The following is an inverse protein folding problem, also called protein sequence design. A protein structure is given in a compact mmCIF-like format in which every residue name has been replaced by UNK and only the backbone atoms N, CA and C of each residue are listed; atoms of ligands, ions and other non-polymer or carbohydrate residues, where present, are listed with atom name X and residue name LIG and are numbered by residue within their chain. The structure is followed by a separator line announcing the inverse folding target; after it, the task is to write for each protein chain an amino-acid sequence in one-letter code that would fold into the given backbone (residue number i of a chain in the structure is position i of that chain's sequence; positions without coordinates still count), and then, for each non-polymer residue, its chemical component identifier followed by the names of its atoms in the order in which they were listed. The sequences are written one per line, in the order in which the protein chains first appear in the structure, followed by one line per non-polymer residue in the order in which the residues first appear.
data_IF_056164472596
#
_entry.id   IF_056164472596
#
_cell.length_a   1.000
_cell.length_b   1.000
_cell.length_c   1.000
_cell.angle_alpha   90.00
_cell.angle_beta   90.00
_cell.angle_gamma   90.00
#
_symmetry.space_group_name_H-M   'P 1'
#
loop_
_entity.id
_entity.type
_entity.pdbx_description
1 polymer ?
#
# COMPACT_ATOMS: atom_id res chain seq x y z
N UNK A 1 7.20 0.69 -21.77
CA UNK A 1 8.67 0.99 -21.59
C UNK A 1 8.13 1.54 -20.32
N UNK A 2 9.25 0.44 -19.34
CA UNK A 2 9.55 0.81 -18.17
C UNK A 2 10.67 1.39 -17.70
N UNK A 3 9.96 2.72 -16.96
CA UNK A 3 11.13 3.11 -16.23
C UNK A 3 11.72 3.18 -15.73
N UNK A 4 13.23 2.57 -15.63
CA UNK A 4 13.80 2.09 -14.65
C UNK A 4 14.46 2.85 -13.46
N UNK A 5 13.77 2.30 -12.42
CA UNK A 5 14.04 3.41 -11.03
C UNK A 5 15.47 3.00 -10.62
N UNK A 6 16.06 4.16 -10.88
CA UNK A 6 17.51 4.21 -10.54
C UNK A 6 17.91 3.93 -9.58
N UNK A 7 18.42 2.55 -8.72
CA UNK A 7 18.61 2.44 -7.65
C UNK A 7 19.89 3.12 -6.91
N UNK A 8 19.60 3.57 -5.70
CA UNK A 8 20.54 4.20 -4.86
C UNK A 8 22.04 3.70 -5.16
N UNK A 9 22.65 4.74 -5.33
CA UNK A 9 24.15 4.39 -5.77
C UNK A 9 25.16 4.33 -4.58
N UNK A 10 24.95 5.54 -3.77
CA UNK A 10 25.38 6.03 -2.81
C UNK A 10 24.91 5.52 -1.57
N UNK A 11 25.21 5.58 -0.32
CA UNK A 11 24.63 5.72 0.90
C UNK A 11 23.87 6.83 1.03
N UNK A 12 24.23 8.37 0.87
CA UNK A 12 23.11 9.04 1.32
C UNK A 12 22.33 9.12 0.09
N UNK A 13 22.21 8.71 -1.20
CA UNK A 13 21.05 8.40 -2.15
C UNK A 13 19.78 7.82 -1.22
N UNK A 14 20.65 6.73 -0.96
CA UNK A 14 19.83 5.06 -0.53
C UNK A 14 19.23 5.83 1.26
N UNK A 15 19.71 6.83 1.94
CA UNK A 15 18.91 7.61 3.43
C UNK A 15 18.22 8.47 2.38
N UNK A 16 18.61 8.98 1.37
CA UNK A 16 17.28 9.96 1.00
C UNK A 16 16.30 9.39 0.65
N UNK A 17 16.23 8.24 -0.49
CA UNK A 17 15.38 7.45 -0.64
C UNK A 17 14.22 6.47 -0.04
N UNK A 18 14.45 6.22 1.32
CA UNK A 18 14.38 5.67 2.36
C UNK A 18 13.54 6.76 3.19
N UNK A 19 13.98 8.09 3.38
CA UNK A 19 13.59 9.36 4.60
C UNK A 19 12.41 9.26 3.15
N UNK A 20 12.50 10.08 1.92
CA UNK A 20 11.57 10.18 0.82
C UNK A 20 10.42 9.72 0.85
N UNK A 21 10.44 8.17 0.98
CA UNK A 21 9.13 7.25 1.08
C UNK A 21 8.30 7.64 2.42
N UNK A 22 6.51 7.24 2.27
CA UNK A 22 5.93 6.97 3.00
C UNK A 22 5.92 6.22 3.92
N UNK A 23 5.52 6.19 5.23
CA UNK A 23 5.73 5.14 6.44
C UNK A 23 4.42 4.89 6.83
N UNK A 24 4.23 3.35 6.38
CA UNK A 24 3.12 3.07 6.99
C UNK A 24 3.16 3.03 8.15
N UNK A 25 1.84 4.13 8.68
CA UNK A 25 1.96 4.25 10.03
C UNK A 25 1.12 2.94 11.01
N UNK A 26 -0.19 2.54 10.04
CA UNK A 26 -0.36 1.06 10.09
C UNK A 26 -0.86 0.22 9.01
N UNK A 27 -1.35 -0.78 9.53
CA UNK A 27 -1.79 -1.50 8.21
C UNK A 27 -2.84 -2.45 8.86
N UNK A 28 -3.92 -2.72 8.15
CA UNK A 28 -4.65 -3.83 8.46
C UNK A 28 -5.13 -4.83 7.42
N UNK A 29 -5.44 -6.09 7.15
CA UNK A 29 -5.63 -7.34 6.85
C UNK A 29 -7.05 -7.12 6.68
N UNK A 30 -7.84 -6.09 5.22
CA UNK A 30 -9.30 -6.74 4.80
C UNK A 30 -10.06 -7.73 4.17
N UNK A 31 -9.90 -8.73 5.43
CA UNK A 31 -10.71 -9.85 5.69
C UNK A 31 -12.08 -9.21 4.93
N UNK A 32 -12.47 -8.99 3.83
CA UNK A 32 -14.21 -8.72 3.56
C UNK A 32 -14.68 -9.91 3.23
N UNK A 33 -15.62 -10.98 4.22
CA UNK A 33 -16.45 -11.71 4.01
C UNK A 33 -17.23 -11.43 2.30
N UNK A 34 -17.35 -12.75 1.65
CA UNK A 34 -18.47 -13.21 0.74
C UNK A 34 -19.81 -12.19 1.22
N UNK A 35 -20.37 -11.81 -0.04
CA UNK A 35 -22.15 -11.49 0.42
C UNK A 35 -22.73 -11.96 0.55
N UNK A 36 -23.75 -12.00 2.00
CA UNK A 36 -24.76 -12.78 2.06
C UNK A 36 -25.71 -13.21 1.00
N UNK A 37 -26.18 -14.38 1.63
CA UNK A 37 -27.22 -15.08 0.56
C UNK A 37 -28.43 -14.43 -0.48
N UNK A 38 -28.48 -12.90 -0.41
CA UNK A 38 -29.38 -12.33 -0.91
C UNK A 38 -28.98 -11.07 -1.91
N UNK A 39 -27.56 -11.04 -2.53
CA UNK A 39 -26.97 -10.46 -3.85
C UNK A 39 -27.71 -9.34 -4.01
N UNK A 40 -27.98 -8.66 -3.08
CA UNK A 40 -27.97 -6.64 -2.70
C UNK A 40 -27.21 -6.26 -3.16
N UNK A 41 -26.52 -5.76 -3.86
CA UNK A 41 -25.15 -4.44 -3.95
C UNK A 41 -25.79 -3.40 -3.93
N UNK A 42 -25.21 -2.25 -2.72
CA UNK A 42 -25.43 -0.96 -2.99
C UNK A 42 -24.30 -0.19 -3.33
N UNK A 43 -24.63 0.15 -4.08
CA UNK A 43 -23.77 0.43 -5.47
C UNK A 43 -22.56 1.70 -5.70
N UNK A 44 -21.83 1.16 -4.01
CA UNK A 44 -20.56 2.11 -4.30
C UNK A 44 -19.48 1.39 -3.24
N UNK A 45 -19.66 -0.23 -3.14
CA UNK A 45 -18.57 -0.75 -2.44
C UNK A 45 -17.57 -1.53 -2.65
N UNK A 46 -16.33 -1.04 -3.77
CA UNK A 46 -15.65 -2.40 -3.68
C UNK A 46 -13.54 -2.31 -3.66
N UNK A 47 -14.02 -3.10 -2.29
CA UNK A 47 -13.25 -3.45 -1.49
C UNK A 47 -13.04 -4.96 -1.63
N UNK A 48 -11.94 -5.48 -2.39
CA UNK A 48 -11.84 -6.88 -2.59
C UNK A 48 -11.40 -7.81 -1.30
N UNK A 49 -11.69 -9.05 -1.08
CA UNK A 49 -11.20 -9.73 -0.05
C UNK A 49 -9.72 -9.96 -0.19
N UNK A 50 -8.81 -9.65 1.19
CA UNK A 50 -7.56 -9.61 1.21
C UNK A 50 -6.98 -8.50 0.94
N UNK A 51 -7.43 -7.42 0.34
CA UNK A 51 -6.65 -6.08 0.70
C UNK A 51 -5.97 -5.66 1.54
N UNK A 52 -4.93 -4.98 1.64
CA UNK A 52 -4.20 -4.22 2.65
C UNK A 52 -4.17 -2.77 2.36
N UNK A 53 -4.57 -2.51 3.68
CA UNK A 53 -5.44 -1.26 3.82
C UNK A 53 -3.83 -0.79 4.99
N UNK A 54 -3.12 0.67 4.05
CA UNK A 54 -2.13 1.20 5.06
C UNK A 54 -2.51 2.63 5.26
N UNK A 55 -2.40 3.04 6.46
CA UNK A 55 -2.51 4.17 6.80
C UNK A 55 -1.38 5.01 6.80
N UNK A 56 -1.25 6.32 5.78
CA UNK A 56 0.03 6.52 6.22
C UNK A 56 -0.32 7.82 6.15
N UNK A 57 0.72 8.78 6.74
CA UNK A 57 0.84 10.21 7.19
C UNK A 57 0.81 10.74 5.79
N UNK A 58 -0.10 11.82 5.03
CA UNK A 58 -0.09 12.05 4.41
C UNK A 58 0.03 13.77 4.66
N UNK A 59 0.37 14.41 5.45
CA UNK A 59 0.56 15.79 5.59
C UNK A 59 1.98 16.47 5.09
N UNK A 60 2.52 15.13 5.03
CA UNK A 60 4.02 16.06 3.76
C UNK A 60 3.70 15.95 2.12
N UNK A 61 2.44 14.91 2.53
CA UNK A 61 2.03 14.98 0.93
C UNK A 61 0.83 15.20 0.49
N UNK A 62 0.57 16.37 0.42
CA UNK A 62 -1.02 16.73 0.04
C UNK A 62 -1.57 16.46 -1.00
N UNK A 63 -0.84 16.31 -1.91
CA UNK A 63 -1.20 16.04 -3.26
C UNK A 63 -1.83 14.17 -3.18
N UNK A 64 -1.73 13.73 -2.33
CA UNK A 64 -2.43 12.20 -2.16
C UNK A 64 -3.67 12.48 -1.57
N UNK A 65 -3.94 13.58 -0.77
CA UNK A 65 -5.81 13.85 -0.81
C UNK A 65 -6.04 14.10 -2.14
N UNK A 66 -6.01 14.98 -2.75
CA UNK A 66 -6.20 15.00 -3.62
C UNK A 66 -6.44 14.11 -4.56
N UNK A 67 -5.71 12.94 -4.42
CA UNK A 67 -5.70 11.98 -5.45
C UNK A 67 -6.84 10.89 -5.26
N UNK A 68 -7.03 10.86 -3.74
CA UNK A 68 -8.15 10.00 -3.21
C UNK A 68 -9.44 10.72 -3.23
N UNK A 69 -9.34 11.99 -3.62
CA UNK A 69 -11.12 12.63 -4.25
C UNK A 69 -10.81 12.61 -5.71
N UNK A 70 -9.90 12.22 -6.78
CA UNK A 70 -10.29 12.27 -7.88
C UNK A 70 -9.96 11.08 -8.47
N UNK A 71 -9.87 9.60 -7.19
CA UNK A 71 -10.19 8.25 -7.67
C UNK A 71 -11.55 8.35 -7.44
N UNK A 72 -12.06 8.91 -6.64
CA UNK A 72 -13.55 8.55 -6.49
C UNK A 72 -14.91 9.46 -7.49
N UNK A 73 -14.12 10.06 -8.00
CA UNK A 73 -14.49 10.88 -9.38
C UNK A 73 -14.34 10.52 -10.92
N UNK A 74 -13.43 10.30 -10.75
CA UNK A 74 -12.42 9.34 -12.49
C UNK A 74 -12.02 8.13 -12.26
N UNK A 75 -11.73 7.42 -11.21
CA UNK A 75 -11.84 6.38 -11.07
C UNK A 75 -10.08 6.00 -10.57
N UNK A 76 -9.40 4.84 -10.71
CA UNK A 76 -7.81 4.67 -10.32
C UNK A 76 -6.64 5.07 -11.07
N UNK A 77 -7.62 5.16 -12.64
CA UNK A 77 -6.65 5.61 -13.68
C UNK A 77 -5.63 4.40 -14.02
N UNK A 78 -4.35 5.11 -14.32
CA UNK A 78 -3.72 4.98 -15.23
C UNK A 78 -1.85 4.85 -13.79
N UNK A 79 -1.30 3.65 -13.55
CA UNK A 79 0.06 3.56 -13.14
C UNK A 79 0.92 3.02 -13.16
N UNK A 80 2.19 3.24 -12.77
CA UNK A 80 3.33 2.41 -12.88
C UNK A 80 3.79 2.04 -11.77
N UNK A 81 4.12 0.77 -11.14
CA UNK A 81 4.89 0.28 -9.65
C UNK A 81 5.97 -0.48 -10.18
N UNK A 82 6.80 -0.11 -9.29
CA UNK A 82 7.92 -0.48 -9.01
C UNK A 82 8.45 -1.05 -7.49
N UNK A 83 8.54 -2.18 -7.66
CA UNK A 83 9.20 -2.36 -6.29
C UNK A 83 11.09 -2.27 -6.08
N UNK A 84 11.55 -2.00 -4.65
CA UNK A 84 12.77 -2.18 -4.46
C UNK A 84 13.01 -2.90 -3.32
N UNK A 85 13.91 -4.14 -3.19
CA UNK A 85 14.49 -4.31 -1.73
C UNK A 85 16.02 -3.63 -1.57
N UNK A 86 15.92 -3.25 -0.19
CA UNK A 86 17.17 -2.65 0.33
C UNK A 86 17.25 -2.69 1.68
N UNK A 87 18.31 -2.21 2.30
CA UNK A 87 18.68 -2.28 3.48
C UNK A 87 19.19 -1.28 4.02
N UNK A 88 18.84 -0.69 5.16
CA UNK A 88 19.50 0.25 5.87
C UNK A 88 20.90 -0.28 6.46
N UNK A 89 22.12 0.31 6.17
CA UNK A 89 23.61 0.04 6.38
C UNK A 89 23.49 0.40 7.39
N UNK A 90 23.14 0.97 8.30
CA UNK A 90 23.39 1.48 9.60
C UNK A 90 22.30 0.72 10.51
N UNK A 91 21.41 0.48 10.52
CA UNK A 91 20.33 -0.51 11.39
C UNK A 91 19.81 -1.99 10.73
N UNK A 92 20.54 -2.12 9.99
CA UNK A 92 20.54 -3.63 9.21
C UNK A 92 18.86 -3.89 8.85
N UNK A 93 18.21 -2.97 8.89
CA UNK A 93 16.22 -3.13 8.73
C UNK A 93 16.47 -3.01 7.39
N UNK A 94 15.63 -4.30 6.90
CA UNK A 94 15.20 -4.65 5.21
C UNK A 94 13.96 -3.66 4.98
N UNK A 95 14.08 -3.11 4.26
CA UNK A 95 12.65 -2.46 3.59
C UNK A 95 12.28 -2.85 1.97
N UNK A 96 10.93 -3.32 1.67
CA UNK A 96 10.36 -3.43 0.69
C UNK A 96 9.97 -2.19 0.62
N UNK A 97 10.14 -1.29 -0.89
CA UNK A 97 9.62 0.12 -1.20
C UNK A 97 9.00 -0.01 -2.85
N UNK A 98 7.57 0.17 -2.31
CA UNK A 98 6.64 0.61 -3.70
C UNK A 98 6.78 1.64 -4.65
N UNK A 99 7.73 2.00 -5.19
CA UNK A 99 7.17 3.20 -5.84
C UNK A 99 5.85 3.42 -6.94
N UNK A 100 5.11 4.35 -6.80
CA UNK A 100 4.09 4.37 -7.32
C UNK A 100 4.12 5.85 -8.54
N UNK A 101 4.14 5.55 -9.65
CA UNK A 101 3.68 6.54 -10.60
C UNK A 101 2.60 6.52 -11.23
N UNK A 102 1.48 7.54 -10.98
CA UNK A 102 0.24 7.52 -11.12
C UNK A 102 0.52 8.50 -12.42
N UNK A 103 0.07 8.22 -14.04
CA UNK A 103 -0.08 8.85 -15.05
C UNK A 103 -1.57 9.61 -15.50
N UNK A 104 -2.31 9.00 -15.26
CA UNK A 104 -3.98 9.23 -14.68
C UNK A 104 -4.72 9.05 -13.57
N UNK A 105 -5.45 9.92 -12.74
CA UNK A 105 -6.21 11.28 -13.53
C UNK A 105 -5.24 12.63 -13.20
N UNK A 106 -4.25 12.24 -12.58
CA UNK A 106 -3.47 13.23 -11.73
C UNK A 106 -1.63 12.83 -11.89
N UNK A 107 -0.79 13.41 -12.38
CA UNK A 107 0.80 12.74 -12.78
C UNK A 107 1.07 12.99 -11.36
N UNK A 108 1.54 11.73 -10.06
CA UNK A 108 1.72 12.47 -9.10
C UNK A 108 2.97 10.80 -8.92
N UNK A 109 3.86 11.06 -8.21
CA UNK A 109 5.17 10.12 -7.74
C UNK A 109 5.22 9.75 -6.21
N UNK A 110 5.46 8.95 -5.85
CA UNK A 110 5.17 8.91 -4.37
C UNK A 110 6.17 7.23 -3.85
N UNK A 111 6.54 7.29 -2.96
CA UNK A 111 6.84 5.79 -2.18
C UNK A 111 5.96 5.35 -1.13
N UNK A 112 6.12 4.09 -1.12
CA UNK A 112 5.75 3.66 0.11
C UNK A 112 6.74 2.62 1.20
N UNK A 113 7.31 2.30 2.07
CA UNK A 113 8.06 1.92 3.02
C UNK A 113 7.02 0.77 3.65
N UNK A 114 8.15 -0.68 3.55
CA UNK A 114 7.83 -1.37 4.28
C UNK A 114 8.80 -2.28 5.15
N UNK A 115 8.83 -1.48 6.69
CA UNK A 115 9.58 -2.35 7.05
C UNK A 115 9.59 -3.64 7.59
N UNK A 116 10.83 -4.86 7.38
CA UNK A 116 10.85 -6.00 7.57
C UNK A 116 11.35 -6.25 8.83
N UNK A 117 11.23 -7.13 9.75
CA UNK A 117 9.97 -8.48 9.46
C UNK A 117 8.46 -7.83 9.87
N UNK A 118 8.45 -6.54 10.63
CA UNK A 118 7.03 -6.38 11.15
C UNK A 118 5.91 -6.11 10.04
N UNK A 119 6.44 -6.29 8.80
CA UNK A 119 5.22 -5.66 7.76
C UNK A 119 4.94 -6.88 6.75
N UNK A 120 5.86 -8.15 7.32
CA UNK A 120 5.76 -9.73 6.65
C UNK A 120 3.89 -10.12 6.19
N UNK A 121 3.31 -9.66 6.99
CA UNK A 121 1.34 -9.87 6.86
C UNK A 121 0.84 -9.53 5.77
N UNK A 122 1.37 -7.75 5.60
CA UNK A 122 1.09 -7.12 5.08
C UNK A 122 1.26 -7.46 3.25
N UNK A 123 2.62 -7.49 3.21
CA UNK A 123 3.25 -7.89 2.19
C UNK A 123 2.53 -9.62 1.55
N UNK A 124 2.75 -10.30 2.76
CA UNK A 124 1.64 -11.45 1.86
C UNK A 124 0.15 -10.89 1.08
N UNK A 125 -0.69 -10.08 1.74
CA UNK A 125 -1.86 -9.73 1.86
C UNK A 125 -1.95 -9.26 0.19
N UNK A 126 -0.91 -8.00 0.07
CA UNK A 126 -0.35 -7.46 -1.59
C UNK A 126 -0.46 -9.11 -2.58
N UNK A 127 0.38 -9.64 -1.62
CA UNK A 127 0.94 -10.50 -2.86
C UNK A 127 -0.55 -11.75 -3.44
N UNK A 128 -1.06 -12.06 -2.56
CA UNK A 128 -2.57 -12.22 -2.49
C UNK A 128 -3.82 -11.99 -2.97
N UNK A 129 -3.73 -10.60 -3.10
CA UNK A 129 -4.67 -9.52 -3.29
C UNK A 129 -4.26 -8.70 -4.98
N UNK A 130 -3.27 -8.44 -5.00
CA UNK A 130 -2.76 -7.65 -5.60
C UNK A 130 -3.33 -6.41 -6.11
N UNK A 131 -3.69 -6.14 -4.28
CA UNK A 131 -4.30 -4.25 -4.63
C UNK A 131 -3.19 -4.29 -3.33
N UNK A 132 -3.52 -2.77 -3.02
CA UNK A 132 -3.19 -1.58 -1.67
C UNK A 132 -4.50 -0.89 -2.36
N UNK A 133 -4.68 -0.14 -0.64
CA UNK A 133 -5.64 0.44 -0.20
C UNK A 133 -4.83 1.73 0.53
N UNK A 134 -4.80 2.71 0.43
CA UNK A 134 -3.94 4.26 0.96
C UNK A 134 -5.23 4.97 1.69
N UNK A 135 -5.09 4.64 2.97
CA UNK A 135 -5.69 5.80 3.72
C UNK A 135 -4.78 6.79 4.56
N UNK A 136 -5.91 8.04 4.59
CA UNK A 136 -5.29 9.42 5.50
C UNK A 136 -4.73 8.67 6.95
N UNK A 137 -4.03 9.10 7.71
CA UNK A 137 -3.54 8.30 8.83
C UNK A 137 -4.39 9.91 9.79
N UNK A 138 -4.63 9.69 11.48
CA UNK A 138 -4.05 8.74 12.02
C UNK A 138 -4.61 7.36 11.62
N UNK A 139 -4.00 6.59 12.15
CA UNK A 139 -4.50 4.94 11.90
C UNK A 139 -5.75 4.51 13.35
N UNK A 140 -7.14 4.56 13.23
CA UNK A 140 -7.66 4.19 14.46
C UNK A 140 -7.41 3.73 14.99
N UNK A 141 -7.37 3.11 16.34
CA UNK A 141 -7.29 2.25 17.24
C UNK A 141 -7.80 1.27 17.69
N UNK A 142 -7.68 0.35 16.27
CA UNK A 142 -8.40 -0.72 16.01
C UNK A 142 -7.46 -1.83 16.45
N UNK A 143 -6.61 -1.77 16.42
CA UNK A 143 -5.82 -2.37 17.13
C UNK A 143 -5.86 -2.94 18.85
N UNK A 144 -6.07 -1.29 19.42
CA UNK A 144 -6.58 -1.73 20.72
C UNK A 144 -8.12 -2.28 21.25
N UNK A 145 -8.68 -2.03 19.67
CA UNK A 145 -10.46 -1.85 19.52
C UNK A 145 -10.69 -3.77 18.80
N UNK A 146 -9.69 -4.51 18.79
CA UNK A 146 -9.77 -5.70 17.82
C UNK A 146 -11.33 -6.35 18.25
N UNK A 147 -12.15 -6.81 17.34
CA UNK A 147 -13.17 -7.05 18.12
C UNK A 147 -14.91 -6.37 18.18
N UNK A 148 -14.57 -5.10 18.04
CA UNK A 148 -15.54 -4.03 18.34
C UNK A 148 -15.98 -2.92 16.87
N UNK A 149 -15.11 -3.16 15.93
CA UNK A 149 -14.97 -2.21 14.73
C UNK A 149 -16.04 -3.11 14.33
N UNK A 150 -17.61 -3.19 13.41
CA UNK A 150 -17.91 -3.78 12.42
C UNK A 150 -17.54 -3.42 10.98
N UNK A 151 -17.93 -4.31 9.92
CA UNK A 151 -17.41 -4.18 8.59
C UNK A 151 -18.13 -3.13 8.09
N UNK A 152 -19.39 -2.57 8.99
CA UNK A 152 -19.64 -1.25 7.88
C UNK A 152 -19.27 -0.18 8.55
N UNK A 153 -18.79 -0.29 10.19
CA UNK A 153 -18.01 1.15 10.49
C UNK A 153 -16.77 1.28 9.40
N UNK A 154 -15.85 0.08 9.28
CA UNK A 154 -14.66 0.35 8.42
C UNK A 154 -15.31 0.66 7.44
N UNK A 155 -16.19 0.13 6.32
CA UNK A 155 -16.70 0.78 5.69
C UNK A 155 -16.58 2.07 5.27
N UNK A 156 -17.39 2.73 6.32
CA UNK A 156 -17.62 4.30 5.88
C UNK A 156 -16.66 5.11 6.63
N UNK A 157 -15.54 4.47 7.64
CA UNK A 157 -14.43 5.10 7.45
C UNK A 157 -13.75 5.57 5.95
N UNK A 158 -13.29 4.18 5.35
CA UNK A 158 -13.02 4.48 3.92
C UNK A 158 -13.59 5.25 2.98
N UNK A 159 -14.93 4.99 2.93
CA UNK A 159 -15.48 6.24 2.38
C UNK A 159 -15.48 7.81 2.53
N UNK A 160 -15.92 7.94 3.95
CA UNK A 160 -15.13 9.14 4.85
C UNK A 160 -14.20 9.85 4.57
N UNK A 161 -13.23 9.20 4.33
CA UNK A 161 -11.60 9.11 4.28
C UNK A 161 -11.38 9.67 2.81
N UNK A 162 -11.67 8.79 2.22
CA UNK A 162 -11.40 8.53 1.04
C UNK A 162 -10.01 7.75 1.17
N UNK A 163 -9.52 7.14 -0.63
CA UNK A 163 -9.05 5.81 -0.80
C UNK A 163 -8.47 6.28 -1.67
N UNK A 164 -7.07 5.79 -1.42
CA UNK A 164 -6.00 5.46 -2.91
C UNK A 164 -6.15 4.47 -3.15
N UNK A 165 -6.97 3.69 -4.14
CA UNK A 165 -6.98 2.79 -4.32
C UNK A 165 -5.79 2.08 -5.48
N UNK A 166 -5.27 0.86 -5.12
CA UNK A 166 -4.35 0.85 -6.46
C UNK A 166 -4.48 -1.05 -6.80
N UNK A 167 -4.16 -0.69 -7.88
CA UNK A 167 -4.50 -1.93 -8.60
C UNK A 167 -2.86 -2.83 -9.28
N UNK A 168 -1.97 -3.84 -8.70
CA UNK A 168 -1.02 -3.89 -9.20
C UNK A 168 -1.41 -5.02 -9.91
N UNK A 169 -0.29 -4.98 -11.21
CA UNK A 169 -0.55 -5.47 -12.95
C UNK A 169 0.37 -7.37 -12.17
N UNK A 170 -0.11 -8.17 -12.87
CA UNK A 170 0.25 -9.50 -12.57
C UNK A 170 1.60 -9.55 -12.27
N UNK A 171 2.63 -9.12 -13.29
CA UNK A 171 4.21 -8.66 -13.66
C UNK A 171 4.34 -8.37 -12.26
N UNK A 172 3.84 -7.55 -12.08
CA UNK A 172 4.17 -6.63 -10.51
C UNK A 172 4.33 -7.40 -9.49
N UNK A 173 2.97 -8.12 -8.96
CA UNK A 173 2.85 -9.11 -7.97
C UNK A 173 4.22 -10.30 -8.35
N UNK A 174 4.26 -11.23 -9.69
CA UNK A 174 5.17 -11.79 -9.97
C UNK A 174 6.59 -11.35 -9.46
N UNK A 175 7.24 -10.25 -9.35
CA UNK A 175 8.36 -9.61 -9.15
C UNK A 175 8.36 -9.56 -7.91
N UNK A 176 7.34 -9.09 -6.87
CA UNK A 176 7.32 -8.72 -5.68
C UNK A 176 7.45 -10.58 -4.57
N UNK A 177 6.86 -11.22 -5.50
CA UNK A 177 6.76 -12.55 -4.76
C UNK A 177 8.30 -13.05 -4.82
N UNK A 178 8.95 -12.91 -6.00
CA UNK A 178 10.73 -13.00 -6.08
C UNK A 178 10.86 -13.04 -5.25
N UNK A 179 11.21 -10.88 -4.75
CA UNK A 179 11.89 -10.32 -4.42
C UNK A 179 11.75 -10.68 -2.27
N UNK A 180 10.37 -10.74 -2.33
CA UNK A 180 9.83 -11.95 -0.81
C UNK A 180 10.74 -13.19 -0.66
N UNK A 181 10.54 -13.65 -1.09
CA UNK A 181 11.30 -15.16 -1.75
C UNK A 181 12.48 -14.99 -1.40
N UNK A 182 13.40 -14.04 -1.90
CA UNK A 182 14.97 -13.44 -1.88
C UNK A 182 15.37 -12.90 -0.30
N UNK A 183 14.24 -12.39 0.04
CA UNK A 183 14.03 -11.61 1.44
C UNK A 183 14.39 -12.94 2.48
N UNK A 184 13.32 -13.38 2.64
CA UNK A 184 13.08 -14.94 3.01
C UNK A 184 14.36 -16.10 3.44
N UNK A 185 15.11 -16.23 1.98
CA UNK A 185 16.20 -16.75 2.30
C UNK A 185 17.08 -16.54 2.24
N UNK A 186 17.66 -15.16 2.26
CA UNK A 186 19.01 -14.73 2.03
C UNK A 186 19.17 -13.46 3.16
N UNK A 187 18.08 -12.91 3.57
CA UNK A 187 17.91 -11.97 5.08
C UNK A 187 17.46 -11.85 5.81
N UNK A 188 16.12 -12.89 6.27
CA UNK A 188 15.61 -13.28 7.72
C UNK A 188 16.95 -14.23 8.25
N UNK A 189 17.48 -14.76 7.59
CA UNK A 189 18.01 -15.69 8.33
C UNK A 189 18.11 -15.57 9.58
#
# INVERSE_FOLDING_TARGET
MFEELQQPRTLQELQAFIQESLEVQDAMLGALVKPGQDGTYSASAHIPPMSALLWVDMTKRPELKDLARLHQTDGEGESVYTWVLTQDPTTGIAYFILHVKMLRPVRVSFRIRFPMPDEEEVIEAILQSGRVLLLEGPAPAWRESAGTMSQQQLLETIFRNGDVSMHLPKDNVGFLSNLFETWKTQIKK
#
